data_IF_318143057204
#
_entry.id   IF_318143057204
#
_cell.length_a   1.000
_cell.length_b   1.000
_cell.length_c   1.000
_cell.angle_alpha   90.00
_cell.angle_beta   90.00
_cell.angle_gamma   90.00
#
_symmetry.space_group_name_H-M   'P 1'
#
loop_
_entity.id
_entity.type
_entity.pdbx_description
1 polymer ?
#
# COMPACT_ATOMS: atom_id res chain seq x y z
N UNK A 1 0.78 10.66 -12.04
CA UNK A 1 1.46 9.97 -12.76
C UNK A 1 -0.01 8.63 -12.49
N UNK A 2 -0.03 7.75 -13.35
CA UNK A 2 -1.21 6.61 -13.53
C UNK A 2 -0.50 5.61 -12.84
N UNK A 3 -1.37 5.12 -11.82
CA UNK A 3 -0.72 4.20 -10.88
C UNK A 3 -1.05 2.55 -11.15
N UNK A 4 -1.36 2.52 -12.82
CA UNK A 4 -1.86 1.32 -13.51
C UNK A 4 -0.64 1.24 -14.45
N UNK A 5 0.57 2.42 -14.32
CA UNK A 5 1.98 2.64 -15.42
C UNK A 5 2.80 2.41 -14.31
N UNK A 6 3.17 2.46 -13.42
CA UNK A 6 4.30 1.80 -12.43
C UNK A 6 4.60 0.41 -11.76
N UNK A 7 5.68 -0.05 -11.99
CA UNK A 7 6.00 -0.73 -11.30
C UNK A 7 6.70 -0.64 -9.62
N UNK A 8 6.53 -1.47 -8.79
CA UNK A 8 7.03 -0.92 -7.32
C UNK A 8 7.70 -2.40 -6.53
N UNK A 9 7.62 -3.53 -7.18
CA UNK A 9 8.19 -4.86 -6.23
C UNK A 9 9.66 -4.73 -6.04
N UNK A 10 9.29 -5.28 -5.05
CA UNK A 10 10.88 -4.52 -4.04
C UNK A 10 11.27 -2.93 -3.87
N UNK A 11 10.07 -2.20 -3.68
CA UNK A 11 10.14 -0.82 -3.51
C UNK A 11 9.67 -0.72 -1.73
N UNK A 12 11.39 0.01 -1.33
CA UNK A 12 10.79 0.29 0.08
C UNK A 12 9.84 1.30 0.50
N UNK A 13 8.73 1.02 1.64
CA UNK A 13 8.36 2.31 1.40
C UNK A 13 9.02 3.32 2.90
N UNK A 14 9.08 4.30 2.51
CA UNK A 14 9.68 5.09 3.28
C UNK A 14 8.82 5.65 4.67
N UNK A 15 7.71 5.85 4.76
CA UNK A 15 6.78 6.54 5.38
C UNK A 15 5.28 6.24 4.95
N UNK A 16 4.39 6.04 6.11
CA UNK A 16 2.88 6.27 6.07
C UNK A 16 2.10 7.05 7.25
N UNK A 17 1.77 7.97 6.42
CA UNK A 17 1.21 9.18 7.35
C UNK A 17 -0.27 9.13 7.27
N UNK A 18 -0.48 8.76 8.72
CA UNK A 18 -2.23 8.98 8.65
C UNK A 18 -2.87 10.30 9.09
N UNK A 19 -4.02 10.93 7.96
CA UNK A 19 -4.16 12.61 8.41
C UNK A 19 -5.71 11.60 9.12
N UNK A 20 -6.91 13.03 9.46
CA UNK A 20 -8.09 12.63 9.41
C UNK A 20 -9.05 11.96 8.47
N UNK A 21 -8.15 12.42 7.60
CA UNK A 21 -9.13 11.60 5.86
C UNK A 21 -8.31 11.56 4.71
N UNK A 22 -6.94 11.10 5.18
CA UNK A 22 -5.97 10.75 4.39
C UNK A 22 -4.57 10.06 4.66
N UNK A 23 -4.78 9.03 3.94
CA UNK A 23 -3.47 8.07 4.06
C UNK A 23 -2.68 8.18 3.01
N UNK A 24 -1.27 9.43 3.61
CA UNK A 24 -0.37 9.32 2.48
C UNK A 24 1.14 8.44 2.68
N UNK A 25 1.37 7.53 1.66
CA UNK A 25 2.35 6.53 1.26
C UNK A 25 3.53 7.48 0.70
N UNK A 26 5.13 7.06 1.07
CA UNK A 26 5.90 7.49 0.47
C UNK A 26 7.26 6.26 0.09
N UNK A 27 6.88 6.33 -1.03
CA UNK A 27 7.95 5.14 -1.66
C UNK A 27 9.56 5.90 -1.74
N UNK A 28 10.62 4.86 -1.52
CA UNK A 28 11.72 5.61 -2.17
C UNK A 28 12.05 5.89 -3.42
N UNK A 29 11.13 4.76 -4.63
CA UNK A 29 11.62 5.60 -5.94
C UNK A 29 10.18 3.83 -6.61
N UNK A 30 9.82 4.54 -7.91
CA UNK A 30 8.77 3.77 -8.24
C UNK A 30 9.42 3.56 -9.67
N UNK A 31 9.33 2.48 -11.04
CA UNK A 31 9.65 2.94 -12.11
C UNK A 31 8.54 2.92 -12.85
N UNK A 32 8.72 3.45 -13.48
CA UNK A 32 7.36 4.47 -14.58
C UNK A 32 7.72 3.59 -15.81
N UNK A 33 6.48 2.61 -15.93
CA UNK A 33 6.66 1.90 -17.46
C UNK A 33 6.33 2.72 -18.66
N UNK A 34 5.54 4.03 -18.61
CA UNK A 34 5.43 4.84 -19.97
C UNK A 34 7.16 5.88 -20.12
N UNK A 35 7.95 6.06 -19.09
CA UNK A 35 8.92 7.00 -19.36
C UNK A 35 10.33 5.87 -19.10
N UNK A 36 9.99 4.89 -19.10
CA UNK A 36 10.85 3.46 -18.53
C UNK A 36 12.65 4.05 -17.71
N UNK A 37 12.05 4.99 -16.52
CA UNK A 37 13.14 5.48 -15.53
C UNK A 37 12.40 5.09 -14.55
N UNK A 38 13.49 5.38 -13.19
CA UNK A 38 12.91 4.82 -11.84
C UNK A 38 12.65 6.55 -11.52
N UNK A 39 12.09 6.90 -10.85
CA UNK A 39 11.17 7.94 -10.05
C UNK A 39 11.28 8.30 -8.80
N UNK A 40 12.41 8.61 -8.41
CA UNK A 40 12.34 8.62 -6.62
C UNK A 40 11.32 9.62 -5.97
N UNK A 41 11.43 9.61 -4.66
CA UNK A 41 10.57 10.53 -4.09
C UNK A 41 8.93 10.58 -4.40
N UNK A 42 8.94 9.32 -4.61
CA UNK A 42 6.88 9.38 -4.96
C UNK A 42 6.41 9.28 -3.94
N UNK A 43 4.87 9.93 -3.58
CA UNK A 43 3.69 9.57 -2.88
C UNK A 43 2.51 9.28 -3.46
N UNK A 44 1.89 7.87 -2.51
CA UNK A 44 0.94 7.60 -2.99
C UNK A 44 -0.34 7.97 -2.24
N UNK A 45 -1.48 9.35 -2.22
CA UNK A 45 -2.09 10.26 -1.23
C UNK A 45 -3.47 9.29 -1.37
N UNK A 46 -4.20 8.62 -0.81
CA UNK A 46 -5.76 7.76 -0.64
C UNK A 46 -6.61 8.68 0.16
N UNK A 47 -8.00 9.06 0.10
CA UNK A 47 -8.76 9.81 0.03
C UNK A 47 -9.94 9.92 0.09
N UNK A 48 -10.95 10.28 0.67
CA UNK A 48 -12.64 10.29 0.57
C UNK A 48 -12.61 8.96 0.51
N UNK A 49 -12.43 8.37 0.80
CA UNK A 49 -13.15 6.71 1.08
C UNK A 49 -14.00 6.57 1.99
N UNK A 50 -15.22 6.17 1.41
CA UNK A 50 -16.22 5.27 2.20
C UNK A 50 -15.97 4.20 3.28
N UNK A 51 -15.35 3.62 2.80
CA UNK A 51 -14.86 2.45 4.19
C UNK A 51 -12.75 2.12 4.01
N UNK A 52 -12.31 1.95 5.20
CA UNK A 52 -11.19 1.64 4.75
C UNK A 52 -10.81 -0.12 5.37
N UNK A 53 -10.66 -0.86 5.25
CA UNK A 53 -9.83 -2.17 6.00
C UNK A 53 -8.54 -2.38 5.93
N UNK A 54 -7.94 -2.72 6.45
CA UNK A 54 -6.77 -3.19 6.92
C UNK A 54 -6.95 -4.83 7.34
N UNK A 55 -5.95 -5.85 6.34
CA UNK A 55 -5.89 -7.63 7.00
C UNK A 55 -4.81 -7.73 6.96
N UNK A 56 -4.33 -8.51 7.83
CA UNK A 56 -3.01 -9.81 8.06
C UNK A 56 -3.25 -10.83 7.80
N UNK A 57 -2.13 -11.68 7.21
CA UNK A 57 -2.02 -12.96 6.47
C UNK A 57 -1.05 -13.64 7.24
N UNK A 58 -1.28 -14.35 8.38
CA UNK A 58 -0.15 -14.96 8.99
C UNK A 58 -0.11 -16.58 8.73
N UNK A 59 1.40 -16.54 7.92
CA UNK A 59 1.38 -18.16 7.61
C UNK A 59 1.96 -19.03 9.18
N UNK A 60 1.35 -20.30 9.14
CA UNK A 60 1.10 -21.00 9.62
C UNK A 60 2.13 -22.23 9.23
N UNK A 61 3.35 -22.54 9.51
CA UNK A 61 4.44 -23.18 9.00
C UNK A 61 4.06 -24.74 9.28
N UNK A 62 2.69 -25.08 10.19
CA UNK A 62 2.76 -26.53 10.15
C UNK A 62 2.31 -26.63 9.30
N UNK A 63 1.15 -26.28 8.31
CA UNK A 63 0.15 -26.97 7.93
C UNK A 63 -0.23 -25.63 6.70
N UNK A 64 0.69 -25.24 5.87
CA UNK A 64 0.83 -24.39 4.86
C UNK A 64 -0.48 -23.55 4.75
N UNK A 65 -0.92 -23.06 6.01
CA UNK A 65 -2.31 -22.61 6.08
C UNK A 65 -2.39 -21.11 6.62
N UNK A 66 -2.98 -20.37 6.03
CA UNK A 66 -3.12 -18.68 6.47
C UNK A 66 -3.85 -18.18 7.22
N UNK A 67 -3.83 -17.77 8.32
CA UNK A 67 -5.20 -17.03 8.56
C UNK A 67 -4.92 -15.82 8.94
N UNK A 68 -6.00 -15.40 8.07
CA UNK A 68 -6.30 -13.75 7.94
C UNK A 68 -7.13 -13.37 9.02
N UNK A 69 -6.85 -12.35 9.34
CA UNK A 69 -6.70 -11.51 11.01
C UNK A 69 -7.21 -9.96 10.49
N UNK A 70 -8.25 -8.97 10.43
CA UNK A 70 -8.89 -8.07 10.21
C UNK A 70 -8.20 -7.22 11.59
N UNK A 71 -7.10 -6.07 11.45
CA UNK A 71 -6.63 -5.22 12.18
C UNK A 71 -7.53 -4.14 12.27
N UNK A 72 -7.79 -3.82 13.89
CA UNK A 72 -8.49 -2.54 14.73
C UNK A 72 -7.39 -1.57 14.32
N UNK A 73 -8.02 -0.02 14.00
CA UNK A 73 -7.27 1.44 13.84
C UNK A 73 -5.75 1.23 14.87
N UNK A 74 -5.89 0.87 15.90
CA UNK A 74 -4.67 0.67 16.65
C UNK A 74 -3.77 -0.35 16.91
N UNK A 75 -4.34 -1.42 16.12
CA UNK A 75 -3.13 -2.79 15.51
C UNK A 75 -2.60 -2.36 14.10
N UNK A 76 -3.29 -1.20 13.51
CA UNK A 76 -2.42 -1.01 12.19
C UNK A 76 -1.07 -1.33 11.85
N UNK A 77 -0.45 -2.37 11.17
CA UNK A 77 0.87 -2.13 10.63
C UNK A 77 0.94 -1.53 9.28
N UNK A 78 2.19 -1.63 9.15
CA UNK A 78 2.53 -0.70 7.57
C UNK A 78 3.39 -1.14 6.79
N UNK A 79 3.13 -0.85 5.54
CA UNK A 79 3.93 -1.72 4.92
C UNK A 79 5.42 -1.51 4.71
N UNK A 80 6.72 -2.46 4.76
CA UNK A 80 7.57 -2.46 4.62
C UNK A 80 8.47 -2.37 3.09
N UNK A 81 7.57 -3.04 2.14
CA UNK A 81 7.10 -2.56 0.45
C UNK A 81 6.08 -3.21 0.31
N UNK A 82 5.42 -2.60 -0.76
CA UNK A 82 3.66 -2.87 -1.61
C UNK A 82 4.36 -3.38 -2.93
N UNK A 83 3.74 -4.68 -2.75
CA UNK A 83 4.95 -5.70 -4.23
C UNK A 83 3.21 -5.39 -5.27
N UNK A 84 2.16 -5.14 -4.58
CA UNK A 84 0.75 -4.50 -5.44
C UNK A 84 0.59 -3.45 -5.26
N UNK A 85 -0.29 -3.03 -6.51
CA UNK A 85 -1.13 -2.14 -6.44
C UNK A 85 -2.48 -2.22 -7.61
N UNK A 86 -3.44 -1.94 -7.34
CA UNK A 86 -4.34 -2.76 -8.26
C UNK A 86 -5.78 -2.03 -7.71
N UNK A 87 -6.90 -1.92 -8.36
CA UNK A 87 -8.62 -1.39 -8.59
C UNK A 87 -9.15 -2.67 -9.20
N UNK A 88 -10.08 -3.11 -8.22
CA UNK A 88 -11.39 -4.49 -8.24
C UNK A 88 -12.09 -3.80 -7.45
N UNK A 89 -13.29 -3.58 -8.78
CA UNK A 89 -14.71 -3.04 -8.56
C UNK A 89 -14.62 -1.62 -7.67
N UNK A 90 -13.57 -0.82 -7.79
CA UNK A 90 -13.78 0.45 -7.34
C UNK A 90 -12.87 0.64 -6.22
N UNK A 91 -12.83 -0.79 -5.50
CA UNK A 91 -12.08 -0.57 -4.37
C UNK A 91 -9.89 -0.33 -4.94
N UNK A 92 -9.29 0.40 -4.07
CA UNK A 92 -7.79 0.32 -4.29
C UNK A 92 -7.38 -0.11 -3.24
N UNK A 93 -6.52 -1.05 -4.15
CA UNK A 93 -6.05 -2.24 -3.38
C UNK A 93 -4.95 -2.72 -3.49
N UNK A 94 -3.92 -2.32 -2.10
CA UNK A 94 -2.52 -2.13 -1.41
C UNK A 94 -1.93 -4.08 -0.88
N UNK A 95 -1.05 -4.73 -1.60
CA UNK A 95 -0.84 -5.52 -0.77
C UNK A 95 0.59 -5.77 -0.92
N UNK A 96 1.40 -6.04 -0.22
CA UNK A 96 3.05 -6.55 0.17
C UNK A 96 3.34 -6.83 1.94
N UNK A 97 4.46 -6.56 2.13
CA UNK A 97 4.81 -7.10 3.65
C UNK A 97 4.76 -6.14 4.41
N UNK A 98 4.26 -6.32 6.23
CA UNK A 98 4.51 -5.52 7.05
C UNK A 98 5.96 -4.84 7.32
N UNK A 99 6.05 -3.80 8.06
CA UNK A 99 7.20 -3.66 8.47
C UNK A 99 7.21 -4.30 9.93
N UNK A 100 6.25 -4.17 10.42
CA UNK A 100 6.18 -4.74 11.85
C UNK A 100 6.27 -6.17 12.33
N UNK A 101 5.59 -6.71 11.39
CA UNK A 101 5.65 -8.57 11.37
C UNK A 101 6.34 -9.60 10.39
N UNK A 102 6.67 -8.29 9.40
CA UNK A 102 7.08 -9.33 8.19
C UNK A 102 5.91 -10.24 7.56
N UNK A 103 4.63 -10.01 8.18
CA UNK A 103 3.37 -10.62 7.48
C UNK A 103 2.81 -10.01 6.60
N UNK A 104 2.12 -10.86 5.17
CA UNK A 104 1.32 -10.09 4.12
C UNK A 104 0.31 -8.94 4.59
N UNK A 105 0.31 -8.54 4.33
CA UNK A 105 -0.42 -7.02 4.69
C UNK A 105 -1.38 -6.72 3.37
N UNK A 106 -2.54 -6.44 3.64
CA UNK A 106 -3.47 -5.78 2.86
C UNK A 106 -4.66 -4.76 3.44
N UNK A 107 -3.96 -3.57 2.20
CA UNK A 107 -5.03 -2.42 2.50
C UNK A 107 -6.46 -2.22 1.55
N UNK A 108 -7.26 -2.06 1.60
CA UNK A 108 -8.72 -2.35 0.91
C UNK A 108 -9.06 -0.71 1.29
N UNK A 109 -9.40 0.16 0.26
CA UNK A 109 -9.80 1.65 0.19
C UNK A 109 -11.49 1.40 -0.75
N UNK A 110 -12.23 1.87 0.01
CA UNK A 110 -13.75 1.36 -0.57
C UNK A 110 -14.13 2.78 -1.28
N UNK A 111 -14.10 2.84 -2.30
CA UNK A 111 -14.86 4.54 -3.14
C UNK A 111 -14.30 5.42 -2.74
N UNK A 112 -12.78 5.02 -2.86
CA UNK A 112 -11.58 6.40 -2.85
C UNK A 112 -11.33 7.06 -4.02
N UNK A 113 -10.94 8.46 -3.59
CA UNK A 113 -9.68 8.46 -4.92
C UNK A 113 -8.70 8.87 -3.78
N UNK A 114 -7.32 8.47 -5.26
CA UNK A 114 -6.17 8.35 -4.90
C UNK A 114 -5.04 9.26 -5.79
N UNK A 115 -4.39 9.79 -5.87
CA UNK A 115 -3.62 10.18 -6.65
C UNK A 115 -1.99 9.88 -6.13
N UNK A 116 -0.67 9.85 -7.12
CA UNK A 116 0.67 10.31 -7.39
C UNK A 116 1.07 11.12 -8.08
N UNK A 117 2.22 11.78 -7.46
CA UNK A 117 2.85 12.52 -7.15
C UNK A 117 4.39 12.76 -6.56
N UNK A 118 5.12 12.90 -7.34
CA UNK A 118 6.59 13.38 -6.73
C UNK A 118 6.45 14.25 -5.64
N UNK A 119 7.36 14.25 -4.36
CA UNK A 119 6.85 15.03 -3.43
C UNK A 119 8.54 15.74 -2.93
N UNK A 120 8.71 16.91 -2.56
CA UNK A 120 9.71 17.25 -2.56
C UNK A 120 10.28 17.43 -1.24
N UNK A 121 11.32 16.85 -1.20
CA UNK A 121 11.92 16.86 0.52
C UNK A 121 12.35 18.27 0.51
#
# INVERSE_FOLDING_TARGET
MNIQHIEIADCNILETKIFSNEIKIYFESVYDLEKKQYISNISLSVFNWSFFQANIFIVNDLNNSFEQKKLLRHELEFFEYIQKIFIEKNNLILQGYSKESGYWLEYCFVDSDFYLEPYLT
#
